data_IF_776944398303
#
_entry.id   IF_776944398303
#
_cell.length_a   1.000
_cell.length_b   1.000
_cell.length_c   1.000
_cell.angle_alpha   90.00
_cell.angle_beta   90.00
_cell.angle_gamma   90.00
#
_symmetry.space_group_name_H-M   'P 1'
#
loop_
_entity.id
_entity.type
_entity.pdbx_description
1 polymer ?
#
# COMPACT_ATOMS: atom_id res chain seq x y z
N UNK A 1 16.33 1.78 3.24
CA UNK A 1 14.91 2.72 3.58
C UNK A 1 14.84 3.67 2.46
N UNK A 2 14.12 4.87 2.71
CA UNK A 2 13.05 5.54 1.90
C UNK A 2 13.63 5.80 0.10
N UNK A 3 15.16 5.48 0.01
CA UNK A 3 15.40 5.49 -1.58
C UNK A 3 15.08 4.36 -2.11
N UNK A 4 15.02 3.24 -1.57
CA UNK A 4 14.63 2.19 -2.05
C UNK A 4 13.24 1.57 -2.61
N UNK A 5 12.92 2.65 -1.60
CA UNK A 5 10.94 2.98 -1.76
C UNK A 5 10.30 3.87 -3.14
N UNK A 6 11.84 4.32 -3.53
CA UNK A 6 11.20 5.27 -4.47
C UNK A 6 11.08 4.98 -6.00
N UNK A 7 12.28 3.70 -5.84
CA UNK A 7 11.55 2.54 -7.28
C UNK A 7 10.70 2.01 -7.26
N UNK A 8 9.80 1.96 -6.67
CA UNK A 8 8.76 1.42 -6.84
C UNK A 8 7.28 2.48 -7.23
N UNK A 9 7.42 3.90 -6.84
CA UNK A 9 6.56 4.81 -7.46
C UNK A 9 6.16 4.53 -8.79
N UNK A 10 5.42 4.93 -9.14
CA UNK A 10 4.39 4.16 -10.67
C UNK A 10 4.13 2.94 -11.21
N UNK A 11 5.02 1.85 -10.15
CA UNK A 11 4.91 0.55 -10.11
C UNK A 11 3.70 -0.22 -9.70
N UNK A 12 3.06 -1.36 -9.86
CA UNK A 12 2.18 -2.28 -9.24
C UNK A 12 2.47 -3.14 -8.82
N UNK A 13 2.40 -3.34 -7.29
CA UNK A 13 2.96 -4.39 -6.66
C UNK A 13 1.93 -5.30 -5.85
N UNK A 14 2.03 -6.43 -5.42
CA UNK A 14 1.25 -6.82 -4.36
C UNK A 14 1.38 -6.71 -3.18
N UNK A 15 0.40 -6.72 -2.36
CA UNK A 15 -0.02 -5.94 -1.04
C UNK A 15 -0.56 -6.86 -0.20
N UNK A 16 -0.33 -7.72 0.80
CA UNK A 16 -1.31 -7.65 1.96
C UNK A 16 -1.36 -7.16 2.82
N UNK A 17 -3.08 -7.29 3.03
CA UNK A 17 -4.05 -6.68 3.70
C UNK A 17 -3.91 -7.21 4.76
N UNK A 18 -3.32 -5.88 6.21
CA UNK A 18 -3.19 -6.15 7.46
C UNK A 18 -4.32 -5.47 8.42
N UNK A 19 -4.92 -4.85 7.87
CA UNK A 19 -6.54 -3.80 8.40
C UNK A 19 -5.78 -2.72 7.64
N UNK A 20 -6.93 -1.64 8.73
CA UNK A 20 -7.09 -0.22 8.58
C UNK A 20 -6.03 0.52 8.56
N UNK A 21 -5.85 1.50 8.02
CA UNK A 21 -4.85 2.44 8.55
C UNK A 21 -5.33 3.31 9.04
N UNK A 22 -4.12 3.79 10.20
CA UNK A 22 -4.21 5.07 11.09
C UNK A 22 -3.27 6.34 10.26
N UNK A 23 -3.29 6.05 9.29
CA UNK A 23 -2.39 7.66 8.70
C UNK A 23 -4.27 7.90 7.59
N UNK A 24 -4.42 9.56 7.69
CA UNK A 24 -5.24 9.91 7.36
C UNK A 24 -5.26 9.57 5.66
N UNK A 25 -6.65 10.29 5.17
CA UNK A 25 -7.02 9.96 3.78
C UNK A 25 -6.41 8.65 3.26
N UNK A 26 -6.37 7.80 4.04
CA UNK A 26 -6.02 5.84 3.61
C UNK A 26 -6.79 5.08 4.40
N UNK A 27 -7.41 4.04 3.47
CA UNK A 27 -8.31 3.46 4.04
C UNK A 27 -7.60 1.87 4.78
N UNK A 28 -6.57 0.83 4.37
CA UNK A 28 -6.03 0.03 4.57
C UNK A 28 -4.60 -0.09 4.62
N UNK A 29 -3.90 -0.81 5.63
CA UNK A 29 -2.81 -0.99 5.66
C UNK A 29 -2.19 -2.46 5.25
N UNK A 30 -0.85 -2.41 4.94
CA UNK A 30 -0.74 -3.94 4.25
C UNK A 30 0.74 -3.70 4.13
N UNK A 31 1.59 -5.38 3.97
CA UNK A 31 2.96 -5.31 3.66
C UNK A 31 3.00 -5.43 2.11
N UNK A 32 4.41 -5.20 1.93
CA UNK A 32 4.70 -6.19 0.26
C UNK A 32 5.68 -6.52 0.30
N UNK A 33 6.21 -7.84 0.32
CA UNK A 33 7.61 -9.28 -0.19
C UNK A 33 8.00 -8.10 -0.22
N UNK A 34 8.73 -7.17 -0.88
CA UNK A 34 9.81 -6.27 -1.49
C UNK A 34 9.65 -5.31 -0.42
N UNK A 35 9.07 -4.49 0.32
CA UNK A 35 8.97 -3.60 1.39
C UNK A 35 8.30 -3.07 2.02
N UNK A 36 8.89 -3.01 3.29
CA UNK A 36 8.34 -2.97 4.86
C UNK A 36 6.64 -3.03 4.80
N UNK A 37 5.92 -1.63 5.37
CA UNK A 37 4.92 -1.23 5.18
C UNK A 37 4.20 -0.60 3.70
N UNK A 38 2.80 -0.34 3.61
CA UNK A 38 2.42 -0.09 2.14
C UNK A 38 0.82 0.69 3.25
N UNK A 39 0.38 2.20 2.81
CA UNK A 39 -0.88 2.75 2.91
C UNK A 39 -1.58 2.77 1.70
N UNK A 40 -2.92 2.66 1.57
CA UNK A 40 -3.68 2.18 0.55
C UNK A 40 -5.01 3.12 0.54
N UNK A 41 -5.03 3.54 -0.29
CA UNK A 41 -6.40 4.02 -0.64
C UNK A 41 -7.65 3.37 -1.83
N UNK A 42 -8.65 3.28 -1.73
CA UNK A 42 -9.53 2.68 -2.41
C UNK A 42 -11.02 3.06 -2.36
N UNK A 43 -11.48 3.23 -3.37
CA UNK A 43 -12.58 3.49 -3.80
C UNK A 43 -13.56 2.66 -3.43
N UNK A 44 -13.42 1.39 -3.36
CA UNK A 44 -14.33 -0.30 -3.21
C UNK A 44 -13.91 -0.86 -2.70
N UNK A 45 -14.98 -1.32 -1.84
CA UNK A 45 -15.18 -2.63 -1.47
C UNK A 45 -14.59 -2.59 0.43
N UNK A 46 -15.44 -3.47 0.93
CA UNK A 46 -14.48 -4.04 2.29
C UNK A 46 -13.26 -5.24 2.25
N UNK A 47 -12.19 -4.55 2.10
CA UNK A 47 -10.93 -5.73 1.70
C UNK A 47 -11.10 -5.66 3.50
N UNK A 48 -10.76 -6.91 3.52
CA UNK A 48 -10.28 -7.98 5.10
C UNK A 48 -8.87 -8.14 5.29
N UNK A 49 -8.70 -8.55 6.38
CA UNK A 49 -7.12 -8.71 6.41
C UNK A 49 -7.11 -10.34 5.78
N UNK A 50 -5.95 -10.68 5.44
CA UNK A 50 -5.56 -11.89 4.87
C UNK A 50 -5.57 -11.53 2.78
N UNK A 51 -6.60 -10.24 2.35
CA UNK A 51 -6.62 -10.44 1.06
C UNK A 51 -4.86 -9.99 0.47
N UNK A 52 -5.26 -10.64 -0.89
CA UNK A 52 -3.89 -9.92 -1.54
C UNK A 52 -4.35 -8.90 -2.55
N UNK A 53 -3.60 -7.74 -2.72
CA UNK A 53 -4.08 -6.92 -3.96
C UNK A 53 -2.92 -6.09 -4.51
N UNK A 54 -3.47 -5.95 -5.40
CA UNK A 54 -2.65 -5.00 -6.79
C UNK A 54 -2.43 -3.02 -6.00
N UNK A 55 -1.42 -2.72 -5.48
CA UNK A 55 -1.50 -1.87 -5.37
C UNK A 55 -0.46 -0.97 -6.49
N UNK A 56 -1.29 0.45 -7.26
CA UNK A 56 0.05 1.34 -7.88
C UNK A 56 0.29 2.18 -6.67
N UNK A 57 1.51 2.36 -6.73
CA UNK A 57 2.54 3.15 -5.70
C UNK A 57 2.44 4.37 -6.08
N UNK A 58 1.95 5.50 -5.34
CA UNK A 58 1.97 6.97 -6.14
C UNK A 58 3.22 7.72 -4.94
N UNK A 59 3.41 7.29 -4.29
CA UNK A 59 4.83 8.22 -3.49
C UNK A 59 5.15 7.37 -2.50
N UNK A 60 6.09 7.94 -1.62
CA UNK A 60 6.63 7.12 -0.11
C UNK A 60 7.09 8.14 0.87
N UNK A 61 6.55 7.96 2.10
CA UNK A 61 6.59 8.48 3.43
C UNK A 61 7.32 7.81 3.98
N UNK A 62 8.19 8.23 4.57
CA UNK A 62 8.92 7.72 5.83
C UNK A 62 9.45 6.52 5.26
N UNK A 63 8.85 4.80 6.24
CA UNK A 63 9.06 3.52 5.68
C UNK A 63 8.03 2.83 5.02
N UNK A 64 7.07 3.41 4.63
CA UNK A 64 5.44 3.01 3.60
C UNK A 64 6.06 3.66 2.01
N UNK A 65 5.20 2.56 1.51
CA UNK A 65 4.61 3.18 0.20
C UNK A 65 3.20 3.72 0.14
N UNK A 66 2.61 4.73 -0.27
CA UNK A 66 1.41 4.95 -0.64
C UNK A 66 1.17 4.64 -1.72
N UNK A 67 -0.21 4.24 -1.99
CA UNK A 67 -0.99 3.99 -3.10
C UNK A 67 -2.06 3.97 -3.09
N UNK A 68 -3.14 3.28 -4.43
CA UNK A 68 -4.22 3.08 -4.73
C UNK A 68 -4.22 1.73 -5.06
N UNK A 69 -5.43 1.22 -4.36
CA UNK A 69 -5.86 -0.14 -5.14
C UNK A 69 -6.57 -0.16 -6.33
N UNK A 70 -5.61 -1.25 -7.32
CA UNK A 70 -6.00 -1.37 -8.22
C UNK A 70 -7.07 -3.06 -8.44
N UNK A 71 -8.32 -2.57 -8.33
CA UNK A 71 -9.40 -3.83 -8.21
C UNK A 71 -10.44 -3.99 -9.60
#
# INVERSE_FOLDING_TARGET
>A
TAEQGQSYIGKNIEVLIEGRSSKQGYSFKGRSPQYWGSNIRTKVGTLKTGDIIKVNVENVTGHSLNGTAIL
#
